data_IF_965310385012
#
_entry.id   IF_965310385012
#
_cell.length_a   1.000
_cell.length_b   1.000
_cell.length_c   1.000
_cell.angle_alpha   90.00
_cell.angle_beta   90.00
_cell.angle_gamma   90.00
#
_symmetry.space_group_name_H-M   'P 1'
#
loop_
_entity.id
_entity.type
_entity.pdbx_description
1 polymer ?
#
# COMPACT_ATOMS: atom_id res chain seq x y z
N UNK A 1 13.66 16.43 -21.91
CA UNK A 1 12.90 15.75 -20.77
C UNK A 1 13.35 14.74 -20.01
N UNK A 2 12.75 14.78 -19.13
CA UNK A 2 12.33 13.81 -17.92
C UNK A 2 11.35 13.33 -17.55
N UNK A 3 11.81 11.75 -17.00
CA UNK A 3 10.28 11.30 -16.94
C UNK A 3 10.45 11.60 -15.53
N UNK A 4 9.09 11.68 -14.64
CA UNK A 4 8.85 11.68 -12.99
C UNK A 4 9.35 10.58 -12.56
N UNK A 5 9.92 10.66 -11.31
CA UNK A 5 10.05 10.29 -10.03
C UNK A 5 8.69 9.17 -10.13
N UNK A 6 9.11 7.93 -9.88
CA UNK A 6 8.58 6.10 -9.47
C UNK A 6 8.28 5.94 -8.24
N UNK A 7 9.49 6.09 -7.16
CA UNK A 7 9.41 5.72 -5.44
C UNK A 7 8.54 7.01 -5.03
N UNK A 8 7.70 6.69 -4.56
CA UNK A 8 6.98 7.15 -3.46
C UNK A 8 6.55 6.29 -2.26
N UNK A 9 5.50 6.79 -1.50
CA UNK A 9 5.29 5.99 -0.32
C UNK A 9 3.99 4.61 -0.82
N UNK A 10 3.50 4.63 -1.92
CA UNK A 10 3.03 3.27 -2.07
C UNK A 10 3.86 2.47 -3.19
N UNK A 11 5.02 3.11 -3.58
CA UNK A 11 5.62 2.49 -5.19
C UNK A 11 7.04 2.09 -4.28
N UNK A 12 7.64 1.26 -5.05
CA UNK A 12 9.21 0.95 -5.04
C UNK A 12 9.60 0.44 -6.11
N UNK A 13 10.64 1.46 -6.55
CA UNK A 13 11.01 0.88 -8.56
C UNK A 13 12.15 1.00 -7.90
N UNK A 14 13.10 -0.31 -9.03
CA UNK A 14 14.54 -0.09 -9.14
C UNK A 14 14.77 0.26 -10.56
N UNK A 15 15.32 1.21 -10.64
CA UNK A 15 16.10 1.94 -11.76
C UNK A 15 17.38 1.44 -12.23
N UNK A 16 17.42 1.20 -13.59
CA UNK A 16 18.57 1.26 -14.31
C UNK A 16 18.70 2.09 -15.49
N UNK A 17 20.22 2.64 -15.69
CA UNK A 17 20.43 3.25 -16.58
C UNK A 17 21.51 2.84 -17.81
N UNK A 18 21.35 2.42 -18.65
CA UNK A 18 22.75 1.47 -19.53
C UNK A 18 23.31 0.35 -18.99
N UNK A 19 22.35 -0.30 -18.07
CA UNK A 19 22.63 -1.80 -17.23
C UNK A 19 23.60 -1.01 -15.90
N UNK A 20 23.73 -0.07 -15.29
CA UNK A 20 24.19 0.78 -14.25
C UNK A 20 22.68 1.14 -13.38
N UNK A 21 22.95 1.14 -11.77
CA UNK A 21 22.04 2.03 -10.87
C UNK A 21 21.90 3.00 -10.96
N UNK A 22 20.38 3.35 -11.09
CA UNK A 22 19.99 4.80 -11.24
C UNK A 22 18.98 4.83 -9.95
N UNK A 23 18.98 6.18 -9.84
CA UNK A 23 18.33 6.53 -8.71
C UNK A 23 16.91 6.83 -9.31
N UNK A 24 15.74 6.00 -8.66
CA UNK A 24 14.45 6.55 -9.19
C UNK A 24 13.13 7.28 -8.41
N UNK A 25 14.18 8.32 -7.32
CA UNK A 25 13.64 9.11 -6.37
C UNK A 25 13.95 10.83 -7.13
N UNK A 26 14.51 10.82 -8.36
CA UNK A 26 14.83 11.81 -8.89
C UNK A 26 14.41 11.50 -10.49
N UNK A 27 13.75 12.61 -11.01
CA UNK A 27 13.31 12.65 -12.75
C UNK A 27 14.84 11.92 -13.42
N UNK A 28 14.28 10.78 -14.07
CA UNK A 28 14.86 9.46 -14.75
C UNK A 28 15.32 10.30 -16.58
N UNK A 29 16.37 9.68 -16.78
CA UNK A 29 16.58 10.50 -17.78
C UNK A 29 16.07 9.75 -19.12
N UNK A 30 15.96 9.95 -20.19
CA UNK A 30 15.21 9.05 -21.43
C UNK A 30 16.21 7.91 -21.50
N UNK A 31 15.17 6.92 -21.52
CA UNK A 31 16.55 5.38 -21.94
C UNK A 31 16.55 4.58 -20.53
N UNK A 32 16.12 5.16 -19.69
CA UNK A 32 15.94 4.28 -18.15
C UNK A 32 15.13 3.61 -17.74
N UNK A 33 15.58 2.58 -17.29
CA UNK A 33 14.71 0.86 -17.11
C UNK A 33 14.03 1.03 -15.72
N UNK A 34 13.28 0.35 -15.67
CA UNK A 34 12.45 0.22 -14.39
C UNK A 34 11.54 -0.85 -13.85
N UNK A 35 11.78 -1.56 -12.55
CA UNK A 35 11.01 -2.63 -12.37
C UNK A 35 9.97 -1.65 -11.24
N UNK A 36 9.08 -2.10 -11.63
CA UNK A 36 7.74 -1.13 -10.46
C UNK A 36 7.17 -2.02 -9.66
N UNK A 37 7.37 -1.93 -8.32
CA UNK A 37 6.29 -2.88 -7.48
C UNK A 37 5.55 -1.53 -6.45
N UNK A 38 4.78 -2.67 -5.57
CA UNK A 38 3.62 -1.95 -4.90
C UNK A 38 4.55 -1.99 -3.38
N UNK A 39 5.10 -1.20 -2.71
CA UNK A 39 5.29 -1.21 -1.05
C UNK A 39 3.84 -2.38 -0.24
N UNK A 40 4.90 -2.92 0.75
CA UNK A 40 4.15 -3.26 1.54
C UNK A 40 2.88 -2.40 2.40
N UNK A 41 2.03 -3.36 2.26
CA UNK A 41 0.58 -2.50 2.56
C UNK A 41 -0.31 -1.81 1.75
N UNK A 42 0.58 -2.02 0.11
CA UNK A 42 -0.55 -1.53 -1.32
C UNK A 42 -0.70 -2.54 -2.07
N UNK A 43 -1.42 -2.76 -2.76
CA UNK A 43 -1.78 -4.01 -3.96
C UNK A 43 -1.45 -2.60 -5.64
N UNK A 44 -1.32 -3.75 -6.48
CA UNK A 44 -1.17 -3.23 -7.97
C UNK A 44 -2.97 -2.90 -7.93
N UNK A 45 -3.71 -2.13 -8.71
CA UNK A 45 -4.81 -1.47 -8.87
C UNK A 45 -5.37 -2.43 -10.08
N UNK A 46 -6.64 -3.63 -9.75
CA UNK A 46 -7.23 -4.58 -10.94
C UNK A 46 -7.49 -3.81 -12.01
N UNK A 47 -7.42 -4.40 -12.83
CA UNK A 47 -7.91 -4.39 -14.51
C UNK A 47 -6.49 -3.76 -15.35
N UNK A 48 -5.60 -3.44 -15.04
CA UNK A 48 -4.79 -3.06 -16.13
C UNK A 48 -3.77 -4.40 -16.17
N UNK A 49 -3.69 -4.63 -18.01
CA UNK A 49 -2.39 -5.26 -17.96
C UNK A 49 -1.20 -4.98 -17.26
N UNK A 50 -0.40 -5.91 -16.22
CA UNK A 50 0.31 -5.30 -15.11
C UNK A 50 1.81 -5.33 -15.87
N UNK A 51 2.17 -4.16 -16.03
CA UNK A 51 3.49 -4.03 -16.84
C UNK A 51 4.54 -3.46 -15.91
N UNK A 52 4.83 -4.41 -14.41
CA UNK A 52 5.85 -3.93 -13.69
C UNK A 52 7.38 -3.15 -14.65
N UNK A 53 7.90 -3.55 -15.83
CA UNK A 53 8.75 -2.86 -16.40
C UNK A 53 8.25 -1.67 -17.39
N UNK A 54 8.88 -0.85 -16.99
CA UNK A 54 8.75 0.43 -17.73
C UNK A 54 9.93 1.05 -18.20
N UNK A 55 9.80 1.71 -19.18
CA UNK A 55 11.02 2.75 -19.89
C UNK A 55 10.64 4.27 -19.84
N UNK A 56 12.06 4.91 -19.64
CA UNK A 56 11.70 6.05 -20.09
C UNK A 56 11.89 6.51 -21.15
N UNK A 57 10.56 7.01 -21.94
CA UNK A 57 10.79 7.56 -23.41
C UNK A 57 11.43 8.92 -23.62
N UNK A 58 11.77 9.25 -24.92
CA UNK A 58 12.68 10.65 -25.20
C UNK A 58 11.49 11.82 -24.91
N UNK A 59 10.41 11.38 -24.76
CA UNK A 59 9.23 12.61 -24.64
C UNK A 59 9.28 12.63 -23.05
N UNK A 60 9.96 12.28 -22.08
CA UNK A 60 10.06 12.20 -21.14
C UNK A 60 8.42 11.46 -20.44
N UNK A 61 8.13 10.44 -20.93
CA UNK A 61 6.89 9.71 -20.51
C UNK A 61 7.57 8.61 -19.73
N UNK A 62 7.17 7.83 -18.89
CA UNK A 62 7.21 6.41 -19.08
C UNK A 62 6.02 5.45 -19.71
N UNK A 63 6.85 4.38 -20.80
CA UNK A 63 6.36 3.87 -21.22
C UNK A 63 6.81 2.20 -21.33
N UNK A 64 5.39 1.29 -20.90
CA UNK A 64 4.27 1.47 -20.80
C UNK A 64 3.91 2.48 -19.64
N UNK A 65 2.44 2.81 -19.53
CA UNK A 65 2.23 3.37 -18.14
C UNK A 65 2.33 2.48 -16.91
N UNK A 66 3.29 2.93 -16.01
CA UNK A 66 3.71 2.46 -14.59
C UNK A 66 2.32 1.99 -14.05
N UNK A 67 2.32 0.38 -13.41
CA UNK A 67 1.52 0.18 -12.28
C UNK A 67 1.08 1.23 -11.00
N UNK A 68 -0.27 1.19 -11.33
CA UNK A 68 -1.02 2.03 -10.01
C UNK A 68 -0.91 1.18 -8.44
N UNK A 69 -0.49 1.79 -7.63
CA UNK A 69 -0.47 1.01 -6.51
C UNK A 69 -1.87 1.87 -5.13
N UNK A 70 -2.34 1.39 -5.33
CA UNK A 70 -4.11 1.22 -3.77
C UNK A 70 -3.57 0.91 -2.35
N UNK A 71 -4.11 1.52 -1.44
CA UNK A 71 -4.05 0.65 -0.21
C UNK A 71 -4.76 -0.82 -0.72
N UNK A 72 -3.98 -1.58 0.58
CA UNK A 72 -4.11 -3.34 0.27
C UNK A 72 -5.12 -3.29 1.57
N UNK A 73 -5.69 -4.71 1.65
CA UNK A 73 -6.73 -4.76 2.77
C UNK A 73 -6.12 -4.95 3.81
N UNK A 74 -7.03 -4.30 5.04
CA UNK A 74 -6.48 -4.55 6.26
C UNK A 74 -6.91 -5.78 6.87
N UNK A 75 -5.96 -6.90 6.98
CA UNK A 75 -6.67 -8.27 7.89
C UNK A 75 -6.04 -8.19 9.31
N UNK A 76 -6.87 -8.15 10.06
CA UNK A 76 -7.22 -8.84 11.01
C UNK A 76 -7.62 -10.37 11.68
N UNK A 77 -6.28 -10.99 12.47
CA UNK A 77 -6.32 -12.49 12.76
C UNK A 77 -6.41 -12.56 14.07
N UNK A 78 -7.54 -13.11 14.76
CA UNK A 78 -8.32 -13.30 15.82
C UNK A 78 -8.23 -14.66 16.40
N UNK A 79 -6.80 -15.24 17.24
CA UNK A 79 -7.20 -16.80 17.63
C UNK A 79 -7.93 -17.04 19.00
N UNK A 80 -9.07 -18.07 19.15
CA UNK A 80 -9.20 -18.12 20.22
C UNK A 80 -9.41 -20.21 20.13
N UNK A 81 -8.86 -20.30 21.13
CA UNK A 81 -9.22 -21.81 21.29
C UNK A 81 -8.77 -22.81 20.36
N UNK A 82 -7.75 -22.29 19.71
CA UNK A 82 -6.68 -22.83 18.07
C UNK A 82 -7.76 -22.60 16.76
N UNK A 83 -8.84 -21.58 16.84
CA UNK A 83 -9.82 -21.46 15.29
C UNK A 83 -9.09 -19.77 15.41
N UNK A 84 -8.71 -19.31 14.21
CA UNK A 84 -8.69 -18.20 13.90
C UNK A 84 -10.03 -17.59 13.19
N UNK A 85 -10.15 -16.53 13.42
CA UNK A 85 -11.31 -15.39 12.96
C UNK A 85 -10.57 -14.62 12.12
N UNK A 86 -10.75 -14.59 10.65
CA UNK A 86 -9.99 -13.42 9.72
C UNK A 86 -11.44 -12.26 9.66
N UNK A 87 -10.72 -11.25 9.49
CA UNK A 87 -11.60 -10.31 9.47
C UNK A 87 -10.50 -9.29 8.43
N UNK A 88 -11.17 -9.03 7.20
CA UNK A 88 -10.21 -8.68 5.89
C UNK A 88 -11.00 -7.40 5.53
N UNK A 89 -10.66 -6.07 5.37
CA UNK A 89 -11.56 -5.11 5.22
C UNK A 89 -10.60 -4.19 3.49
N UNK A 90 -11.68 -4.40 2.61
CA UNK A 90 -11.02 -3.74 1.43
C UNK A 90 -11.11 -2.40 1.21
N UNK A 91 -10.06 -1.88 1.37
CA UNK A 91 -10.05 -0.18 1.65
C UNK A 91 -9.86 0.05 0.06
N UNK A 92 -10.87 0.57 -0.25
CA UNK A 92 -11.18 1.55 -1.68
C UNK A 92 -10.41 3.34 -1.36
N UNK A 93 -10.11 3.88 -0.40
CA UNK A 93 -9.42 4.83 -0.30
C UNK A 93 -7.93 4.71 0.82
N UNK A 94 -7.04 6.39 0.97
CA UNK A 94 -6.28 6.24 1.69
C UNK A 94 -6.43 6.16 2.88
N UNK A 95 -5.53 4.90 3.37
CA UNK A 95 -5.48 4.52 4.90
C UNK A 95 -4.78 5.41 5.68
N UNK A 96 -5.42 6.50 6.37
CA UNK A 96 -4.81 7.95 7.22
C UNK A 96 -5.60 7.92 8.62
N UNK A 97 -5.29 6.02 9.11
CA UNK A 97 -5.45 6.04 10.23
C UNK A 97 -4.17 6.56 11.47
N UNK A 98 -4.41 6.98 12.59
CA UNK A 98 -3.61 7.44 13.19
C UNK A 98 -3.52 6.34 14.68
N UNK A 99 -4.37 5.33 14.67
CA UNK A 99 -4.70 4.58 15.34
C UNK A 99 -5.48 3.84 14.98
N UNK A 100 -5.02 2.24 15.05
CA UNK A 100 -5.85 1.04 14.28
C UNK A 100 -6.38 0.15 16.07
N UNK A 101 -5.33 -0.18 16.79
CA UNK A 101 -5.72 -0.61 18.15
C UNK A 101 -5.66 -0.09 19.39
N UNK A 102 -6.52 0.09 20.45
CA UNK A 102 -6.04 0.40 21.73
C UNK A 102 -6.48 -0.54 22.65
N UNK A 103 -5.47 -1.01 23.49
CA UNK A 103 -5.91 -1.60 24.43
C UNK A 103 -6.31 -1.06 26.14
N UNK A 104 -7.09 -1.26 26.30
CA UNK A 104 -7.32 -1.30 27.76
C UNK A 104 -7.80 -2.26 28.76
N UNK A 105 -7.69 -1.69 30.16
CA UNK A 105 -7.95 -2.88 31.06
C UNK A 105 -8.71 -4.23 30.90
N UNK A 106 -9.93 -3.70 30.22
CA UNK A 106 -10.88 -4.67 30.18
C UNK A 106 -11.63 -4.84 28.86
N UNK A 107 -10.86 -4.06 28.22
CA UNK A 107 -11.15 -4.46 26.29
C UNK A 107 -10.18 -4.14 25.70
N UNK A 108 -10.19 -4.50 24.54
CA UNK A 108 -9.63 -4.23 23.29
C UNK A 108 -10.34 -3.98 21.88
N UNK A 109 -9.98 -2.40 21.71
CA UNK A 109 -10.95 -1.71 20.99
C UNK A 109 -9.81 -1.46 19.58
N UNK A 110 -10.72 -1.86 18.29
CA UNK A 110 -10.15 -1.58 17.22
C UNK A 110 -11.07 -0.76 16.38
N UNK A 111 -10.58 0.47 15.58
CA UNK A 111 -11.02 1.22 14.73
C UNK A 111 -10.83 1.10 13.29
N UNK A 112 -12.05 1.51 12.37
CA UNK A 112 -12.01 1.30 11.00
C UNK A 112 -11.77 2.60 10.67
N UNK A 113 -11.89 2.69 9.22
CA UNK A 113 -11.93 4.29 8.50
C UNK A 113 -12.34 4.98 8.93
N UNK A 114 -12.98 6.13 10.27
CA UNK A 114 -13.33 7.45 9.51
C UNK A 114 -13.02 8.47 10.64
N UNK A 115 -12.34 9.20 10.79
CA UNK A 115 -12.36 10.41 12.11
C UNK A 115 -13.74 10.78 12.31
N UNK A 116 -14.30 10.55 13.43
CA UNK A 116 -15.29 11.26 14.03
C UNK A 116 -16.68 10.03 14.11
N UNK A 117 -16.35 8.55 14.38
CA UNK A 117 -17.17 8.06 14.80
C UNK A 117 -16.75 7.38 16.32
N UNK A 118 -17.84 8.15 17.54
CA UNK A 118 -17.35 7.43 19.10
C UNK A 118 -17.82 5.81 18.94
N UNK A 119 -17.73 5.48 18.14
CA UNK A 119 -18.44 3.80 18.35
C UNK A 119 -16.96 2.74 16.92
N UNK A 120 -16.59 2.17 18.41
CA UNK A 120 -15.32 1.03 17.52
C UNK A 120 -16.11 0.63 17.04
N UNK A 121 -15.50 0.04 15.55
CA UNK A 121 -15.81 -1.33 14.94
C UNK A 121 -15.80 -2.62 15.34
N UNK A 122 -14.58 -2.88 16.08
CA UNK A 122 -14.45 -4.22 17.16
C UNK A 122 -14.56 -3.40 18.50
N UNK A 123 -15.35 -4.16 19.30
CA UNK A 123 -15.50 -3.77 21.09
C UNK A 123 -15.02 -4.98 21.50
N UNK A 124 -13.96 -5.85 21.88
CA UNK A 124 -14.09 -6.97 22.77
C UNK A 124 -13.50 -6.40 24.08
N UNK A 125 -14.43 -7.38 24.75
CA UNK A 125 -14.69 -7.11 26.52
C UNK A 125 -14.49 -8.62 26.92
N UNK A 126 -14.02 -8.10 28.06
CA UNK A 126 -13.54 -9.29 28.88
C UNK A 126 -15.06 -9.49 30.38
N UNK A 127 -16.10 -10.47 29.86
CA UNK A 127 -17.20 -10.16 30.79
C UNK A 127 -16.73 -10.48 32.30
N UNK A 128 -17.06 -10.10 33.04
CA UNK A 128 -16.27 -10.76 34.81
C UNK A 128 -17.58 -11.78 35.24
N UNK A 129 -17.33 -12.60 35.80
CA UNK A 129 -18.32 -13.64 36.41
C UNK A 129 -18.73 -12.95 37.54
#
# INVERSE_FOLDING_TARGET
TRCPTLSSASTKADCTLNNQWASCETPAQPGTQAVVSCRTSYRPQEGLLRRDRVTCSSRGQWEPEPIKCTPGPVIININVNGETITLEHNYGGECNMTKIVEILRDRVIVYGNNGANENPDIDVRIARS
#
